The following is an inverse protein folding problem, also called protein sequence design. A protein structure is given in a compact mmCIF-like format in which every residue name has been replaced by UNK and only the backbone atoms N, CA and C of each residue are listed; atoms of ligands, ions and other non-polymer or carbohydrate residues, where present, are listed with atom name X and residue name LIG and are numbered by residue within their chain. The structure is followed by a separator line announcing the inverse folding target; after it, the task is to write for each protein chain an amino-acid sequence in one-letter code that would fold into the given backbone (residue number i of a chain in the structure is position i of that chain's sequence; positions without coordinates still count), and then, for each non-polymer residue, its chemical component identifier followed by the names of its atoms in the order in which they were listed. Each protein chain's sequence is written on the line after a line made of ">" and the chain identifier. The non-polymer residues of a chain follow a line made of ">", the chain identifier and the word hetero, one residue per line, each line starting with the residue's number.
data_IF_985581930077
#
_entry.id   IF_985581930077
#
_cell.length_a   1.000
_cell.length_b   1.000
_cell.length_c   1.000
_cell.angle_alpha   90.00
_cell.angle_beta   90.00
_cell.angle_gamma   90.00
#
_symmetry.space_group_name_H-M   'P 1'
#
loop_
_entity.id
_entity.type
_entity.pdbx_description
1 polymer ?
#
# COMPACT_ATOMS: atom_id res chain seq x y z
N UNK A 1 -28.41 3.30 3.58
CA UNK A 1 -27.36 3.63 2.58
C UNK A 1 -26.10 3.79 3.25
N UNK A 2 -24.84 3.13 3.77
CA UNK A 2 -24.02 3.18 4.07
C UNK A 2 -23.15 4.35 3.22
N UNK A 3 -22.80 4.97 4.45
CA UNK A 3 -21.45 6.37 4.64
C UNK A 3 -20.77 5.82 2.89
N UNK A 4 -20.81 6.73 1.99
CA UNK A 4 -20.11 6.65 0.70
C UNK A 4 -19.07 7.39 0.27
N UNK A 5 -18.43 7.92 1.91
CA UNK A 5 -16.90 8.10 1.74
C UNK A 5 -16.57 7.83 2.78
N UNK A 6 -15.50 6.94 2.92
CA UNK A 6 -14.40 6.04 4.04
C UNK A 6 -12.86 6.89 3.89
N UNK A 7 -13.16 7.81 4.94
CA UNK A 7 -11.73 9.18 4.90
C UNK A 7 -10.32 8.03 5.87
N UNK A 8 -10.73 7.11 6.21
CA UNK A 8 -9.42 6.09 6.52
C UNK A 8 -8.53 5.94 5.08
N UNK A 9 -9.35 5.35 3.94
CA UNK A 9 -8.32 5.77 2.63
C UNK A 9 -6.92 6.27 2.53
N UNK A 10 -7.66 7.68 2.47
CA UNK A 10 -6.81 9.30 2.12
C UNK A 10 -5.52 8.97 3.39
N UNK A 11 -6.29 8.49 4.63
CA UNK A 11 -5.51 8.84 5.73
C UNK A 11 -4.08 7.34 6.25
N UNK A 12 -4.73 6.22 5.72
CA UNK A 12 -4.11 5.72 5.78
C UNK A 12 -2.65 6.14 4.64
N UNK A 13 -3.25 6.69 3.49
CA UNK A 13 -2.19 6.96 2.09
C UNK A 13 -0.83 7.48 2.79
N UNK A 14 -1.74 9.00 3.06
CA UNK A 14 -1.17 9.93 4.11
C UNK A 14 -0.22 9.58 5.56
N UNK A 15 -0.60 8.46 5.61
CA UNK A 15 0.38 7.75 7.00
C UNK A 15 1.70 6.95 6.57
N UNK A 16 1.14 6.59 5.54
CA UNK A 16 2.51 5.43 4.52
C UNK A 16 3.02 6.51 4.24
N UNK A 17 3.09 7.75 3.55
CA UNK A 17 3.80 8.74 2.79
C UNK A 17 4.70 9.41 4.28
N UNK A 18 4.05 9.54 4.98
CA UNK A 18 4.76 9.84 6.50
C UNK A 18 5.88 9.35 6.82
N UNK A 19 5.41 7.94 6.90
CA UNK A 19 6.10 6.79 7.48
C UNK A 19 7.79 6.80 6.15
N UNK A 20 7.81 7.15 4.95
CA UNK A 20 8.85 7.34 4.12
C UNK A 20 9.26 8.39 4.14
N UNK A 21 8.79 9.40 4.30
CA UNK A 21 9.08 10.62 5.10
C UNK A 21 10.27 11.03 5.91
N UNK A 22 9.76 9.66 6.92
CA UNK A 22 10.72 9.58 8.20
C UNK A 22 11.72 8.38 8.24
N UNK A 23 12.52 7.63 7.10
CA UNK A 23 12.93 6.88 6.64
C UNK A 23 12.40 5.53 7.92
N UNK A 24 11.42 5.16 7.56
CA UNK A 24 10.43 3.82 8.63
C UNK A 24 10.36 3.38 6.84
N UNK A 25 10.73 2.55 6.24
CA UNK A 25 9.96 1.84 5.25
C UNK A 25 9.55 0.52 5.47
N UNK A 26 10.00 0.11 7.09
CA UNK A 26 8.99 -1.24 7.32
C UNK A 26 7.71 -1.13 7.63
N UNK A 27 7.56 0.04 8.23
CA UNK A 27 6.00 0.87 8.87
C UNK A 27 5.25 1.41 7.53
N UNK A 28 5.99 2.00 6.78
CA UNK A 28 5.44 2.39 5.19
C UNK A 28 4.81 1.08 4.57
N UNK A 29 5.54 0.29 4.49
CA UNK A 29 5.27 -0.97 3.75
C UNK A 29 4.20 -2.06 3.94
N UNK A 30 4.00 -2.20 5.62
CA UNK A 30 3.10 -3.01 6.28
C UNK A 30 1.91 -2.08 6.41
N UNK A 31 1.87 -0.86 5.98
CA UNK A 31 0.41 0.01 6.14
C UNK A 31 -0.02 -0.11 4.62
N UNK A 32 1.32 -0.53 4.27
CA UNK A 32 0.62 -0.18 2.48
C UNK A 32 0.14 -1.52 1.79
N UNK A 33 0.49 -2.84 2.76
CA UNK A 33 -0.05 -3.76 2.74
C UNK A 33 -1.40 -3.72 2.83
N UNK A 34 -1.47 -3.41 4.34
CA UNK A 34 -3.07 -3.50 4.89
C UNK A 34 -3.93 -2.40 3.89
N UNK A 35 -3.37 -1.47 3.87
CA UNK A 35 -4.40 -0.54 2.61
C UNK A 35 -4.90 -1.40 1.16
N UNK A 36 -4.08 -2.24 0.90
CA UNK A 36 -4.35 -3.33 -0.10
C UNK A 36 -5.07 -4.35 -0.01
N UNK A 37 -4.54 -4.92 1.06
CA UNK A 37 -5.82 -5.94 1.53
C UNK A 37 -7.15 -5.40 1.98
N UNK A 38 -6.86 -4.60 2.30
CA UNK A 38 -9.04 -4.17 2.98
C UNK A 38 -9.48 -3.03 1.57
N UNK A 39 -8.64 -2.67 0.86
CA UNK A 39 -9.23 -2.50 -0.36
C UNK A 39 -9.57 -3.52 -1.77
N UNK A 40 -8.88 -4.22 -1.50
CA UNK A 40 -8.85 -5.44 -2.21
C UNK A 40 -10.62 -6.56 -1.77
N UNK A 41 -10.86 -6.26 -0.46
CA UNK A 41 -12.10 -7.16 -0.08
C UNK A 41 -13.45 -6.16 -0.79
N UNK A 42 -13.25 -4.40 -1.05
CA UNK A 42 -14.34 -3.89 -1.06
C UNK A 42 -14.50 -3.98 -2.57
N UNK A 43 -16.23 -3.47 -2.85
CA UNK A 43 -16.46 -3.45 -4.33
C UNK A 43 -15.81 -3.08 -5.50
N UNK A 44 -15.80 -3.92 -6.26
CA UNK A 44 -15.10 -2.87 -7.78
C UNK A 44 -15.53 -1.76 -8.02
N UNK A 45 -17.07 -1.30 -7.59
CA UNK A 45 -17.38 0.18 -7.94
C UNK A 45 -16.71 1.62 -6.55
N UNK A 46 -16.06 0.56 -5.61
CA UNK A 46 -15.59 1.61 -4.49
C UNK A 46 -14.01 1.40 -5.00
N UNK A 47 -13.16 -0.07 -5.51
CA UNK A 47 -11.91 0.32 -5.95
C UNK A 47 -11.84 1.60 -7.19
N UNK A 48 -12.70 1.14 -7.87
CA UNK A 48 -12.55 2.25 -8.99
C UNK A 48 -13.11 3.50 -8.60
N UNK A 49 -13.38 4.01 -7.69
CA UNK A 49 -13.40 5.54 -7.29
C UNK A 49 -12.22 6.00 -6.37
N UNK A 50 -11.71 5.21 -5.73
CA UNK A 50 -9.77 5.08 -5.46
C UNK A 50 -9.04 4.51 -6.60
N UNK A 51 -8.89 4.47 -7.62
CA UNK A 51 -8.28 4.62 -8.56
C UNK A 51 -7.49 3.41 -8.30
N UNK A 52 -8.08 1.94 -7.75
CA UNK A 52 -7.62 0.73 -7.28
C UNK A 52 -6.74 -0.17 -8.12
N UNK A 53 -6.10 -0.93 -9.06
CA UNK A 53 -5.86 -1.63 -9.36
C UNK A 53 -4.96 -2.36 -8.91
N UNK A 54 -5.28 -3.90 -8.03
CA UNK A 54 -4.36 -4.86 -7.40
C UNK A 54 -2.99 -5.17 -8.23
N UNK A 55 -3.06 -5.09 -9.45
CA UNK A 55 -1.77 -5.96 -10.29
C UNK A 55 -0.65 -4.68 -10.09
N UNK A 56 -1.24 -3.58 -10.93
CA UNK A 56 -0.42 -2.09 -10.22
C UNK A 56 0.36 -1.79 -8.99
N UNK A 57 -0.67 -2.17 -7.73
CA UNK A 57 -0.39 -2.09 -6.46
C UNK A 57 1.05 -3.37 -6.37
N UNK A 58 0.38 -4.68 -6.95
CA UNK A 58 1.86 -5.38 -6.65
C UNK A 58 2.65 -5.15 -7.21
N UNK A 59 3.13 -4.41 -8.43
CA UNK A 59 4.36 -4.38 -8.59
C UNK A 59 5.11 -3.34 -8.29
N UNK A 60 3.69 -2.06 -7.74
CA UNK A 60 4.67 -0.91 -7.09
C UNK A 60 4.93 -1.89 -5.77
N UNK A 61 4.75 -2.59 -5.25
CA UNK A 61 4.96 -2.95 -3.72
C UNK A 61 6.21 -4.08 -3.91
N UNK A 62 6.03 -4.50 -5.11
CA UNK A 62 7.14 -4.98 -5.00
C UNK A 62 8.73 -4.40 -5.39
N UNK A 63 8.46 -3.37 -5.96
CA UNK A 63 9.43 -2.43 -6.16
C UNK A 63 10.52 -2.23 -4.95
N UNK A 64 9.00 -1.11 -4.27
CA UNK A 64 9.45 -0.86 -2.61
C UNK A 64 9.99 -1.77 -2.07
N UNK A 65 9.98 -3.04 -1.99
CA UNK A 65 10.61 -4.27 -1.27
C UNK A 65 12.02 -4.23 -1.75
N UNK A 66 12.60 -4.44 -2.71
CA UNK A 66 13.85 -3.94 -3.61
C UNK A 66 14.17 -3.02 -3.38
N UNK A 67 13.89 -1.75 -3.62
CA UNK A 67 14.59 -0.06 -2.90
C UNK A 67 15.21 -0.30 -1.90
N UNK A 68 14.36 -0.86 -0.64
CA UNK A 68 14.21 -0.53 0.65
C UNK A 68 15.42 -1.84 1.55
N UNK A 69 14.70 -2.87 0.98
CA UNK A 69 15.42 -3.83 1.50
C UNK A 69 16.27 -4.88 0.49
N UNK A 70 16.63 -4.63 -0.43
CA UNK A 70 17.35 -5.08 -1.37
C UNK A 70 16.25 -6.68 -1.94
N UNK A 71 17.13 -7.31 -3.14
CA UNK A 71 16.58 -8.85 -3.06
C UNK A 71 17.53 -9.94 -2.36
N UNK A 72 16.54 -10.07 -1.09
CA UNK A 72 17.06 -11.37 -0.24
C UNK A 72 17.81 -12.67 -0.75
N UNK A 73 17.03 -13.06 -1.87
CA UNK A 73 18.08 -14.15 -2.60
C UNK A 73 19.29 -14.12 -3.17
N UNK A 74 19.84 -13.01 -3.45
CA UNK A 74 21.14 -12.32 -4.05
C UNK A 74 22.10 -12.32 -2.57
N UNK A 75 21.53 -11.29 -1.36
CA UNK A 75 22.27 -11.51 -0.38
C UNK A 75 22.94 -12.85 0.03
N UNK A 76 23.81 -13.79 -0.44
CA UNK A 76 24.79 -14.43 0.47
C UNK A 76 25.66 -13.81 0.95
N UNK A 77 25.52 -13.33 1.89
CA UNK A 77 26.77 -13.67 3.79
C UNK A 77 26.65 -14.44 4.04
#
# INVERSE_FOLDING_TARGET
>A
GGTKENNNYPLMQMCVDTYFAQRKPLQALTLLHNYAWIMSSETTAFQERYDFNIDEWRAKFRQLCLEYFGDSRTQFT
#
